data_IF_346814603435
#
_entry.id   IF_346814603435
#
_cell.length_a   1.000
_cell.length_b   1.000
_cell.length_c   1.000
_cell.angle_alpha   90.00
_cell.angle_beta   90.00
_cell.angle_gamma   90.00
#
_symmetry.space_group_name_H-M   'P 1'
#
loop_
_entity.id
_entity.type
_entity.pdbx_description
1 polymer ?
#
# COMPACT_ATOMS: atom_id res chain seq x y z
N UNK A 1 -17.19 -19.75 6.58
CA UNK A 1 -16.84 -19.32 8.05
C UNK A 1 -17.92 -19.43 8.94
N UNK A 2 -19.37 -19.46 8.49
CA UNK A 2 -20.32 -19.41 9.16
C UNK A 2 -20.39 -20.86 10.24
N UNK A 3 -20.82 -21.71 9.16
CA UNK A 3 -20.97 -23.17 9.64
C UNK A 3 -20.04 -23.84 10.55
N UNK A 4 -18.70 -23.21 10.68
CA UNK A 4 -17.68 -23.35 11.69
C UNK A 4 -17.54 -22.93 12.43
N UNK A 5 -18.34 -21.19 12.41
CA UNK A 5 -18.31 -20.50 13.78
C UNK A 5 -16.45 -19.93 13.51
N UNK A 6 -15.85 -19.49 12.26
CA UNK A 6 -14.55 -19.38 12.05
C UNK A 6 -14.79 -18.06 12.14
N UNK A 7 -14.14 -17.16 11.94
CA UNK A 7 -13.74 -15.40 12.16
C UNK A 7 -13.17 -15.53 10.76
N UNK A 8 -14.03 -14.30 9.74
CA UNK A 8 -13.53 -14.17 8.46
C UNK A 8 -12.87 -12.84 8.24
N UNK A 9 -11.51 -12.92 7.54
CA UNK A 9 -11.05 -11.67 7.64
C UNK A 9 -10.65 -11.51 6.12
N UNK A 10 -11.07 -10.32 5.58
CA UNK A 10 -11.04 -10.11 3.90
C UNK A 10 -9.86 -9.08 3.82
N UNK A 11 -9.00 -9.35 2.93
CA UNK A 11 -7.95 -8.42 2.80
C UNK A 11 -8.71 -7.34 1.42
N UNK A 12 -9.34 -5.90 1.96
CA UNK A 12 -9.26 -5.15 1.09
C UNK A 12 -8.25 -4.28 0.99
N UNK A 13 -8.07 -3.29 0.28
CA UNK A 13 -7.04 -2.14 -0.61
C UNK A 13 -7.85 -1.12 0.11
N UNK A 14 -6.71 0.03 -0.23
CA UNK A 14 -6.31 1.33 0.32
C UNK A 14 -7.22 2.09 -1.25
N UNK A 15 -7.35 1.00 -2.48
CA UNK A 15 -7.89 1.71 -3.28
C UNK A 15 -9.12 2.07 -3.58
N UNK A 16 -10.15 1.41 -2.60
CA UNK A 16 -11.62 1.81 -2.37
C UNK A 16 -11.88 3.30 -1.81
N UNK A 17 -10.66 4.19 -1.72
CA UNK A 17 -11.30 4.90 -1.40
C UNK A 17 -10.52 6.25 -2.47
N UNK A 18 -9.81 5.46 -3.70
CA UNK A 18 -9.74 6.54 -4.66
C UNK A 18 -8.92 7.65 -4.49
N UNK A 19 -9.11 9.09 -5.13
CA UNK A 19 -8.34 9.91 -5.06
C UNK A 19 -9.09 10.79 -4.06
N UNK A 20 -8.72 10.44 -2.89
CA UNK A 20 -9.08 11.51 -1.99
C UNK A 20 -9.34 13.14 -1.36
N UNK A 21 -10.22 14.01 -1.26
CA UNK A 21 -10.02 15.70 -1.17
C UNK A 21 -9.02 15.79 -0.32
N UNK A 22 -8.66 16.73 -0.44
CA UNK A 22 -7.29 17.14 0.64
C UNK A 22 -7.67 17.19 1.94
N UNK A 23 -9.16 17.43 2.36
CA UNK A 23 -9.24 17.45 3.45
C UNK A 23 -9.38 16.16 4.33
N UNK A 24 -9.69 14.59 3.73
CA UNK A 24 -9.98 13.63 3.70
C UNK A 24 -8.26 12.80 3.96
N UNK A 25 -7.24 13.66 3.65
CA UNK A 25 -6.41 12.95 3.89
C UNK A 25 -5.46 13.78 4.71
N UNK A 26 -5.02 12.60 5.97
CA UNK A 26 -4.77 11.00 6.13
C UNK A 26 -6.39 10.81 5.88
N UNK A 27 -6.48 9.89 5.34
CA UNK A 27 -7.74 8.93 5.12
C UNK A 27 -8.14 8.05 6.15
N UNK A 28 -9.53 8.25 7.15
CA UNK A 28 -9.80 7.35 7.89
C UNK A 28 -10.47 6.45 6.84
N UNK A 29 -11.11 5.65 7.91
CA UNK A 29 -11.82 3.99 7.68
C UNK A 29 -13.06 4.65 7.33
N UNK A 30 -13.94 5.76 8.00
CA UNK A 30 -14.91 6.74 7.69
C UNK A 30 -15.68 7.08 6.46
N UNK A 31 -14.34 7.62 5.98
CA UNK A 31 -14.45 7.92 4.48
C UNK A 31 -14.61 7.23 3.61
N UNK A 32 -15.98 7.44 2.65
CA UNK A 32 -16.96 6.85 1.84
C UNK A 32 -15.88 6.56 0.43
N UNK A 33 -14.94 7.35 -0.13
CA UNK A 33 -14.36 7.09 -1.42
C UNK A 33 -14.90 7.86 -2.46
N UNK A 34 -13.66 8.21 -3.43
CA UNK A 34 -14.29 8.91 -4.34
C UNK A 34 -13.49 7.73 -5.80
N UNK A 35 -14.40 6.46 -6.43
CA UNK A 35 -14.35 5.93 -6.62
C UNK A 35 -14.83 5.83 -8.35
N UNK A 36 -14.65 5.74 -9.31
CA UNK A 36 -15.28 5.62 -10.22
C UNK A 36 -15.48 4.14 -10.36
N UNK A 37 -16.87 4.05 -11.28
CA UNK A 37 -17.64 2.47 -11.34
C UNK A 37 -17.36 2.63 -13.13
N UNK A 38 -16.84 3.45 -13.48
CA UNK A 38 -16.22 3.41 -15.12
C UNK A 38 -14.90 3.73 -15.23
N UNK A 39 -13.99 2.74 -15.84
CA UNK A 39 -12.65 2.99 -16.19
C UNK A 39 -11.77 1.33 -16.17
N UNK A 40 -10.22 1.83 -16.09
CA UNK A 40 -9.32 0.93 -16.31
C UNK A 40 -9.20 -0.03 -14.48
N UNK A 41 -9.75 0.80 -13.70
CA UNK A 41 -9.05 0.33 -12.39
C UNK A 41 -10.89 0.28 -11.68
N UNK A 42 -11.98 0.50 -12.23
CA UNK A 42 -12.75 0.03 -11.45
C UNK A 42 -12.77 -1.11 -11.39
N UNK A 43 -12.83 -2.46 -12.03
CA UNK A 43 -12.80 -4.21 -11.91
C UNK A 43 -12.15 -4.00 -10.31
N UNK A 44 -11.30 -3.61 -10.00
CA UNK A 44 -9.93 -3.92 -8.55
C UNK A 44 -10.95 -3.21 -8.17
N UNK A 45 -11.19 -1.77 -8.11
CA UNK A 45 -11.43 -1.08 -7.22
C UNK A 45 -13.09 -1.32 -6.37
N UNK A 46 -13.60 -1.64 -7.14
CA UNK A 46 -15.54 -2.22 -7.20
C UNK A 46 -15.42 -3.18 -6.64
N UNK A 47 -14.16 -4.61 -7.00
CA UNK A 47 -14.25 -5.36 -6.45
C UNK A 47 -14.54 -5.74 -4.84
N UNK A 48 -13.42 -4.96 -4.25
CA UNK A 48 -12.80 -4.95 -3.02
C UNK A 48 -13.97 -4.18 -1.91
N UNK A 49 -14.96 -3.18 -3.11
CA UNK A 49 -16.25 -2.32 -2.46
C UNK A 49 -16.76 -3.45 -2.15
N UNK A 50 -17.11 -4.24 -2.80
CA UNK A 50 -18.56 -5.62 -2.95
C UNK A 50 -18.34 -6.05 -1.79
N UNK A 51 -16.83 -6.94 -1.86
CA UNK A 51 -16.24 -7.87 -0.86
C UNK A 51 -16.63 -6.94 0.96
N UNK A 52 -15.73 -5.87 0.87
CA UNK A 52 -16.22 -5.29 2.10
C UNK A 52 -17.86 -5.63 2.35
N UNK A 53 -18.84 -5.26 1.47
CA UNK A 53 -20.38 -4.61 1.79
C UNK A 53 -20.66 -6.28 2.10
N UNK A 54 -20.29 -7.49 1.42
CA UNK A 54 -20.59 -8.81 2.25
C UNK A 54 -19.91 -9.40 3.72
N UNK A 55 -18.93 -8.28 3.53
CA UNK A 55 -18.32 -8.58 5.09
C UNK A 55 -19.00 -8.05 6.35
N UNK A 56 -19.83 -6.76 5.93
CA UNK A 56 -20.84 -6.04 6.50
C UNK A 56 -22.17 -6.90 6.38
N UNK A 57 -23.05 -7.00 5.62
CA UNK A 57 -23.80 -8.31 5.28
C UNK A 57 -23.71 -9.53 6.66
N UNK A 58 -22.95 -10.13 6.37
CA UNK A 58 -22.54 -11.21 7.22
C UNK A 58 -22.18 -11.07 8.50
N UNK A 59 -21.36 -9.40 9.18
CA UNK A 59 -21.68 -9.72 10.48
C UNK A 59 -23.01 -9.21 10.98
N UNK A 60 -23.93 -8.19 9.93
CA UNK A 60 -25.00 -7.59 10.65
C UNK A 60 -25.78 -8.34 11.26
N UNK A 61 -25.91 -9.30 9.72
CA UNK A 61 -27.80 -9.93 9.23
C UNK A 61 -27.28 -11.72 9.94
N UNK A 62 -25.91 -11.79 9.73
CA UNK A 62 -25.47 -13.56 10.43
C UNK A 62 -24.46 -13.62 11.70
N UNK A 63 -24.40 -12.62 11.66
CA UNK A 63 -23.93 -12.34 13.31
C UNK A 63 -22.24 -12.96 13.39
N UNK A 64 -21.65 -13.25 12.26
CA UNK A 64 -20.56 -13.80 11.33
C UNK A 64 -19.50 -13.01 12.11
N UNK A 65 -18.21 -13.14 12.94
CA UNK A 65 -16.76 -12.17 12.95
C UNK A 65 -16.70 -11.74 11.96
N UNK A 66 -16.61 -11.08 11.19
CA UNK A 66 -15.76 -10.66 9.85
C UNK A 66 -14.98 -9.00 10.13
N UNK A 67 -13.58 -9.33 9.86
CA UNK A 67 -12.73 -7.93 9.86
C UNK A 67 -12.17 -7.76 8.31
N UNK A 68 -12.17 -6.36 8.34
CA UNK A 68 -11.60 -6.40 6.93
C UNK A 68 -10.42 -5.73 7.11
N UNK A 69 -9.26 -5.29 6.33
CA UNK A 69 -8.10 -4.97 6.49
C UNK A 69 -8.00 -4.38 5.09
N UNK A 70 -7.39 -2.69 5.20
CA UNK A 70 -6.77 -1.78 4.27
C UNK A 70 -5.26 -1.62 4.21
N UNK A 71 -5.05 -2.58 3.54
CA UNK A 71 -3.46 -2.06 3.35
C UNK A 71 -3.11 -1.19 2.67
N UNK A 72 -2.02 0.06 2.88
CA UNK A 72 -1.55 0.94 2.34
C UNK A 72 -0.12 1.24 1.79
N UNK A 73 0.58 0.76 0.69
CA UNK A 73 1.44 1.52 -0.23
C UNK A 73 2.41 0.26 0.62
N UNK A 74 2.47 -1.18 0.98
CA UNK A 74 3.22 -1.98 1.31
C UNK A 74 3.98 -2.70 0.80
N UNK A 75 5.82 -2.46 1.15
CA UNK A 75 6.84 -3.10 0.28
C UNK A 75 7.79 -4.13 1.12
N UNK A 76 8.20 -4.83 0.34
CA UNK A 76 9.72 -5.20 0.94
C UNK A 76 10.00 -6.95 0.40
N UNK A 77 10.59 -7.47 0.83
CA UNK A 77 11.35 -9.08 0.39
C UNK A 77 9.93 -9.26 -0.37
N UNK A 78 10.02 -10.25 -0.95
CA UNK A 78 8.79 -11.16 -1.36
C UNK A 78 7.73 -10.68 -2.68
N UNK A 79 7.96 -9.05 -2.78
CA UNK A 79 7.88 -8.36 -4.35
C UNK A 79 8.82 -8.79 -5.23
N UNK A 80 7.74 -9.20 -6.42
CA UNK A 80 8.46 -9.98 -7.65
C UNK A 80 9.41 -8.91 -8.63
N UNK A 81 10.45 -9.41 -8.76
CA UNK A 81 11.40 -8.63 -10.23
C UNK A 81 10.98 -7.96 -10.81
N UNK A 82 9.26 -8.33 -11.55
CA UNK A 82 8.95 -8.26 -13.14
C UNK A 82 7.54 -7.09 -12.31
N UNK A 83 7.68 -6.52 -11.21
CA UNK A 83 6.26 -5.85 -10.69
C UNK A 83 6.73 -4.36 -11.15
N UNK A 84 5.77 -3.95 -11.61
CA UNK A 84 5.94 -2.83 -12.31
C UNK A 84 5.64 -1.92 -10.75
N UNK A 85 5.65 -1.68 -9.81
CA UNK A 85 5.42 -0.79 -8.28
C UNK A 85 6.73 -0.27 -8.58
N UNK A 86 6.62 1.00 -7.97
CA UNK A 86 7.68 1.83 -7.82
C UNK A 86 8.80 1.20 -7.55
N UNK A 87 9.09 0.50 -6.08
CA UNK A 87 10.40 0.04 -5.67
C UNK A 87 11.02 -1.42 -6.10
N UNK A 88 10.00 -2.20 -6.33
CA UNK A 88 10.54 -3.66 -7.48
C UNK A 88 11.32 -3.13 -9.00
N UNK A 89 10.31 -1.80 -9.05
CA UNK A 89 11.16 -1.28 -10.49
C UNK A 89 12.49 -0.86 -10.36
N UNK A 90 12.34 0.26 -9.12
CA UNK A 90 13.54 0.95 -9.14
C UNK A 90 14.20 0.08 -8.52
N UNK A 91 14.52 -0.39 -8.07
CA UNK A 91 15.69 -1.74 -7.62
C UNK A 91 15.98 -2.35 -8.42
N UNK A 92 15.14 -3.11 -9.19
CA UNK A 92 15.63 -3.65 -10.21
C UNK A 92 16.57 -3.19 -11.52
N UNK A 93 15.91 -2.05 -11.57
CA UNK A 93 16.61 -0.85 -12.75
C UNK A 93 18.19 -0.84 -11.61
N UNK A 94 18.64 0.09 -10.91
CA UNK A 94 19.53 -0.10 -10.12
C UNK A 94 20.36 -1.35 -9.58
N UNK A 95 19.90 -2.51 -9.83
CA UNK A 95 20.88 -3.89 -9.87
C UNK A 95 21.24 -4.41 -11.17
N UNK A 96 20.48 -3.30 -12.55
CA UNK A 96 20.87 -3.69 -13.60
C UNK A 96 21.74 -2.57 -14.49
N UNK A 97 22.36 -1.17 -13.27
CA UNK A 97 22.76 -0.20 -13.65
C UNK A 97 22.35 0.29 -14.94
N UNK A 98 20.86 0.44 -15.02
CA UNK A 98 20.14 1.19 -15.81
C UNK A 98 19.44 2.36 -14.80
N UNK A 99 19.09 3.37 -15.96
CA UNK A 99 18.76 4.48 -15.13
C UNK A 99 16.45 4.18 -15.09
N UNK A 100 16.76 4.66 -13.38
CA UNK A 100 15.23 4.92 -13.42
C UNK A 100 14.44 6.01 -14.06
N UNK A 101 13.05 5.46 -14.81
CA UNK A 101 11.92 6.02 -15.18
C UNK A 101 11.54 6.87 -14.50
N UNK A 102 11.57 8.20 -13.81
CA UNK A 102 10.67 9.23 -13.45
C UNK A 102 9.40 9.44 -13.98
N UNK A 103 8.06 9.22 -14.07
CA UNK A 103 6.93 9.65 -14.63
C UNK A 103 6.02 10.96 -14.40
N UNK A 104 6.55 11.70 -15.01
CA UNK A 104 5.30 12.67 -14.98
C UNK A 104 6.68 14.08 -14.09
N UNK A 105 6.33 14.77 -13.25
CA UNK A 105 7.27 15.42 -12.14
C UNK A 105 7.65 14.79 -11.19
N UNK A 106 7.44 13.35 -10.74
CA UNK A 106 7.60 12.99 -9.64
C UNK A 106 6.96 13.60 -8.24
N UNK A 107 5.87 14.17 -8.29
CA UNK A 107 5.72 14.94 -7.22
C UNK A 107 4.42 14.10 -6.52
N UNK A 108 3.98 13.72 -7.17
CA UNK A 108 2.99 12.90 -6.42
C UNK A 108 3.29 11.90 -5.12
N UNK A 109 2.81 11.88 -3.88
CA UNK A 109 3.59 11.80 -2.46
C UNK A 109 2.36 10.34 -1.95
N UNK A 110 2.97 9.80 -1.09
CA UNK A 110 2.48 8.53 -0.77
C UNK A 110 3.46 7.84 0.70
N UNK A 111 2.74 7.52 1.38
CA UNK A 111 3.52 6.87 2.51
C UNK A 111 3.62 5.30 1.97
N UNK A 112 4.58 4.81 2.63
CA UNK A 112 5.07 3.23 2.63
C UNK A 112 5.17 2.77 3.96
N UNK A 113 4.40 1.36 4.31
CA UNK A 113 4.64 0.18 5.17
C UNK A 113 5.58 -0.66 4.76
N UNK A 114 6.55 -0.75 5.81
CA UNK A 114 7.91 -2.04 5.38
C UNK A 114 6.74 -3.52 5.81
N UNK A 115 6.77 -4.57 4.90
CA UNK A 115 6.16 -5.49 5.02
C UNK A 115 5.97 -6.10 6.32
N UNK A 116 7.02 -6.51 7.54
CA UNK A 116 7.07 -6.63 8.61
C UNK A 116 6.14 -6.33 9.45
N UNK A 117 5.93 -4.66 9.29
CA UNK A 117 5.37 -3.77 10.31
C UNK A 117 3.91 -3.58 9.77
N UNK A 118 3.47 -4.23 8.30
CA UNK A 118 2.13 -4.40 7.59
C UNK A 118 1.62 -5.74 8.58
N UNK A 119 2.48 -6.89 8.51
CA UNK A 119 2.23 -8.23 9.01
C UNK A 119 1.67 -7.94 10.49
N UNK A 120 2.60 -7.71 11.38
CA UNK A 120 2.61 -7.64 12.59
C UNK A 120 0.59 -6.54 12.92
N UNK A 121 0.77 -5.66 12.02
CA UNK A 121 -0.62 -5.35 11.92
C UNK A 121 -1.78 -5.63 11.76
N UNK A 122 -1.44 -6.97 10.21
CA UNK A 122 -2.38 -7.81 10.15
C UNK A 122 -2.66 -8.81 10.76
N UNK A 123 -1.82 -9.48 11.82
CA UNK A 123 -1.76 -10.81 12.61
C UNK A 123 -2.75 -9.69 14.17
N UNK A 124 -2.25 -8.22 14.46
CA UNK A 124 -3.43 -7.76 15.46
C UNK A 124 -4.66 -7.28 14.65
N UNK A 125 -5.54 -7.43 13.82
CA UNK A 125 -6.52 -7.30 13.62
C UNK A 125 -7.00 -9.22 13.64
N UNK A 126 -6.26 -9.90 13.12
CA UNK A 126 -7.07 -11.26 13.08
C UNK A 126 -7.34 -11.40 14.78
N UNK A 127 -6.08 -11.25 15.87
CA UNK A 127 -6.03 -11.78 17.06
C UNK A 127 -7.39 -10.66 17.68
N UNK A 128 -7.66 -9.45 17.36
CA UNK A 128 -7.76 -8.36 18.53
C UNK A 128 -8.81 -6.85 17.77
N UNK A 129 -9.22 -7.37 16.69
CA UNK A 129 -10.20 -6.64 15.68
C UNK A 129 -11.51 -6.44 15.83
N UNK A 130 -11.97 -5.99 16.50
CA UNK A 130 -13.91 -5.85 16.74
C UNK A 130 -14.82 -6.59 15.62
N UNK A 131 -15.68 -7.20 15.78
CA UNK A 131 -16.22 -7.90 14.87
C UNK A 131 -16.37 -6.58 14.31
N UNK A 132 -16.93 -6.69 12.67
CA UNK A 132 -17.63 -6.07 11.55
C UNK A 132 -16.52 -5.00 11.63
N UNK A 133 -15.52 -4.54 11.80
CA UNK A 133 -15.03 -3.86 11.91
C UNK A 133 -13.37 -3.58 10.68
N UNK A 134 -13.46 -2.31 10.04
CA UNK A 134 -12.32 -2.05 9.13
C UNK A 134 -10.94 -1.45 9.42
N UNK A 135 -10.00 -1.83 9.60
CA UNK A 135 -9.21 -0.63 9.65
C UNK A 135 -8.03 -1.14 8.91
N UNK A 136 -7.30 0.44 8.57
CA UNK A 136 -6.16 1.00 7.57
C UNK A 136 -5.06 0.35 8.25
N UNK A 137 -4.28 -0.37 7.34
CA UNK A 137 -3.35 -1.10 7.88
C UNK A 137 -1.77 -0.26 7.33
N UNK A 138 -1.27 0.51 7.69
CA UNK A 138 0.06 0.90 7.09
C UNK A 138 0.63 2.32 7.58
N UNK A 139 1.77 2.74 7.23
CA UNK A 139 2.49 4.31 7.80
C UNK A 139 1.71 5.47 7.65
N UNK A 140 1.69 6.30 8.89
CA UNK A 140 1.08 7.63 8.43
C UNK A 140 2.47 8.50 8.20
N UNK A 141 3.64 8.28 7.99
CA UNK A 141 4.32 9.13 7.80
C UNK A 141 6.00 8.54 7.35
N UNK A 142 6.80 8.54 6.91
CA UNK A 142 6.63 10.13 6.42
C UNK A 142 6.08 9.69 5.08
N UNK A 143 5.30 11.26 4.73
CA UNK A 143 4.84 11.06 3.27
C UNK A 143 6.00 11.37 2.23
N UNK A 144 6.12 11.02 1.24
CA UNK A 144 7.40 10.95 1.03
C UNK A 144 6.75 11.67 -0.69
N UNK A 145 7.75 11.98 -1.87
CA UNK A 145 7.46 12.14 -3.25
C UNK A 145 8.11 10.68 -3.78
N UNK A 146 7.60 10.78 -5.53
CA UNK A 146 9.02 9.73 -6.11
C UNK A 146 10.43 10.70 -6.29
N UNK A 147 10.76 11.70 -6.00
CA UNK A 147 11.97 12.62 -6.26
C UNK A 147 12.21 11.86 -4.90
N UNK A 148 11.97 12.17 -3.23
CA UNK A 148 12.56 11.94 -2.59
C UNK A 148 12.96 10.16 -2.32
N UNK A 149 12.01 9.07 -2.93
CA UNK A 149 12.31 7.77 -3.21
C UNK A 149 14.34 7.75 -3.55
N UNK A 150 13.52 8.55 -5.16
CA UNK A 150 15.04 8.53 -5.44
C UNK A 150 16.05 8.81 -4.73
N UNK A 151 16.13 10.04 -4.42
CA UNK A 151 16.99 10.68 -3.55
C UNK A 151 17.94 9.63 -2.41
N UNK A 152 16.84 8.97 -1.19
CA UNK A 152 16.85 8.06 -0.44
C UNK A 152 17.98 6.79 -1.29
N UNK A 153 17.52 5.99 -2.39
CA UNK A 153 17.95 5.24 -3.04
C UNK A 153 19.03 5.24 -3.32
N UNK A 154 19.44 6.71 -3.92
CA UNK A 154 20.38 7.26 -4.44
C UNK A 154 22.00 7.32 -3.56
N UNK A 155 21.10 7.73 -2.13
CA UNK A 155 22.01 7.71 -0.59
C UNK A 155 22.57 6.71 -0.34
N UNK A 156 21.54 4.99 -0.29
CA UNK A 156 21.77 4.09 0.55
C UNK A 156 22.43 3.14 -0.44
N UNK A 157 22.43 3.45 -2.28
CA UNK A 157 23.15 2.26 -2.91
C UNK A 157 24.62 3.00 -3.42
N UNK A 158 25.70 2.24 -3.15
CA UNK A 158 27.12 2.56 -3.37
C UNK A 158 27.69 3.27 -4.80
N UNK A 159 26.63 2.68 -5.78
CA UNK A 159 27.19 3.45 -7.13
C UNK A 159 26.29 4.25 -7.37
N UNK A 160 26.16 4.86 -8.40
CA UNK A 160 25.87 6.43 -8.70
C UNK A 160 24.63 5.65 -9.60
N UNK A 161 23.56 6.62 -8.72
CA UNK A 161 22.17 5.99 -9.44
C UNK A 161 21.40 7.07 -10.33
N UNK A 162 21.32 6.77 -11.52
CA UNK A 162 20.75 7.89 -12.82
C UNK A 162 18.79 7.65 -12.50
N UNK A 163 18.47 9.19 -13.15
CA UNK A 163 17.18 8.75 -13.26
C UNK A 163 16.87 9.27 -14.92
N UNK A 164 15.79 9.51 -15.09
CA UNK A 164 15.14 9.97 -16.40
C UNK A 164 13.66 10.30 -16.27
N UNK A 165 13.60 11.59 -16.41
CA UNK A 165 12.08 12.00 -16.32
C UNK A 165 11.43 11.89 -17.64
N UNK A 166 10.22 11.29 -17.72
CA UNK A 166 9.61 11.13 -18.58
C UNK A 166 7.94 10.78 -18.68
N UNK A 167 7.56 11.35 -19.70
CA UNK A 167 6.26 11.40 -20.03
C UNK A 167 5.61 9.74 -19.60
N UNK A 168 4.11 9.91 -19.10
CA UNK A 168 2.73 8.88 -18.64
C UNK A 168 3.21 8.42 -19.67
N UNK A 169 2.69 6.58 -19.53
CA UNK A 169 2.69 6.06 -20.42
C UNK A 169 0.52 6.35 -21.18
N UNK A 170 0.70 6.28 -22.37
CA UNK A 170 -1.11 6.60 -22.65
C UNK A 170 -1.60 5.19 -22.00
N UNK A 171 -1.35 4.71 -21.26
CA UNK A 171 -2.02 3.21 -20.13
C UNK A 171 -2.43 3.88 -18.86
N UNK A 172 -1.52 4.55 -18.65
CA UNK A 172 -1.70 5.35 -17.31
C UNK A 172 -2.84 6.46 -16.90
N UNK A 173 -3.49 5.47 -15.51
CA UNK A 173 -5.19 5.80 -15.55
C UNK A 173 -5.13 7.10 -14.94
N UNK A 174 -6.32 8.26 -15.54
CA UNK A 174 -6.10 9.65 -15.73
C UNK A 174 -6.95 9.70 -14.00
N UNK A 175 -6.98 8.63 -13.24
CA UNK A 175 -7.83 8.58 -12.07
C UNK A 175 -6.91 8.10 -11.03
N UNK A 176 -5.62 8.07 -10.77
CA UNK A 176 -4.59 7.96 -10.09
C UNK A 176 -4.53 8.48 -8.97
N UNK A 177 -4.48 8.44 -7.76
CA UNK A 177 -4.49 9.43 -6.57
C UNK A 177 -2.89 10.08 -7.05
N UNK A 178 -3.17 11.52 -6.65
CA UNK A 178 -1.90 12.40 -6.43
C UNK A 178 -1.48 11.91 -4.88
N UNK A 179 -2.08 11.80 -4.21
CA UNK A 179 -2.05 11.56 -2.74
C UNK A 179 -2.67 10.38 -1.73
N UNK A 180 -1.76 10.06 -1.34
CA UNK A 180 -1.97 8.35 -0.11
C UNK A 180 -1.58 8.61 0.88
N UNK A 181 -2.37 8.58 1.79
CA UNK A 181 -1.80 8.82 3.26
C UNK A 181 -3.13 7.98 4.09
N UNK A 182 -2.75 7.02 5.00
CA UNK A 182 -3.61 6.21 5.98
C UNK A 182 -3.63 7.07 6.84
N UNK A 183 -5.11 7.62 8.00
CA UNK A 183 -5.35 7.28 9.14
C UNK A 183 -5.19 6.36 9.77
N UNK A 184 -4.58 5.78 11.02
CA UNK A 184 -4.20 4.80 11.35
C UNK A 184 -4.83 5.17 12.98
N UNK A 185 -4.94 5.96 13.14
CA UNK A 185 -5.38 6.34 14.44
C UNK A 185 -6.24 4.71 15.20
N UNK A 186 -7.16 4.23 14.19
CA UNK A 186 -7.84 3.40 15.03
C UNK A 186 -7.58 2.09 15.43
N UNK A 187 -6.37 1.84 14.37
CA UNK A 187 -5.67 0.81 14.56
C UNK A 187 -4.60 1.05 15.63
N UNK A 188 -3.95 1.95 16.25
CA UNK A 188 -3.61 2.49 16.60
C UNK A 188 -4.12 2.05 18.24
N UNK A 189 -5.31 2.71 18.51
CA UNK A 189 -6.08 2.59 19.72
C UNK A 189 -6.60 1.43 20.34
N UNK A 190 -7.35 0.42 18.94
CA UNK A 190 -7.82 -1.22 19.08
C UNK A 190 -7.18 -1.96 19.02
N UNK A 191 -6.06 -2.18 18.58
CA UNK A 191 -5.34 -2.89 18.37
C UNK A 191 -3.83 -2.41 19.31
N UNK A 192 -3.07 -1.79 18.92
CA UNK A 192 -1.86 -0.85 19.67
C UNK A 192 -0.94 -1.19 18.37
N UNK A 193 -1.09 -0.67 17.21
CA UNK A 193 -0.58 -1.42 16.28
C UNK A 193 0.54 0.12 15.86
N UNK A 194 1.54 -0.60 15.66
CA UNK A 194 2.69 1.07 15.59
C UNK A 194 3.63 0.52 14.54
N UNK A 195 3.78 1.31 13.62
CA UNK A 195 4.93 0.90 12.33
C UNK A 195 6.59 1.11 12.92
N UNK A 196 7.70 0.63 13.06
CA UNK A 196 9.04 0.32 13.45
C UNK A 196 10.20 0.60 13.01
N UNK A 197 9.79 0.56 11.45
CA UNK A 197 10.87 0.42 10.39
C UNK A 197 10.72 1.75 9.39
N UNK A 198 11.62 2.26 9.55
CA UNK A 198 11.45 3.71 8.84
C UNK A 198 12.15 3.21 7.61
N UNK A 199 11.41 4.42 6.58
CA UNK A 199 11.60 4.02 5.25
C UNK A 199 12.68 4.14 4.36
N UNK A 200 14.02 4.20 5.25
CA UNK A 200 14.75 4.12 5.08
C UNK A 200 15.90 2.97 4.93
N UNK A 201 15.57 2.61 6.44
CA UNK A 201 15.82 1.00 7.09
C UNK A 201 15.46 -0.27 6.39
N UNK A 202 14.01 0.24 5.70
CA UNK A 202 12.93 -0.61 5.40
C UNK A 202 13.86 -0.76 3.35
N UNK A 203 14.06 0.13 3.22
CA UNK A 203 14.59 0.14 1.74
C UNK A 203 15.70 -0.74 1.57
N UNK A 204 16.27 -0.15 2.09
CA UNK A 204 18.03 -0.95 2.52
C UNK A 204 17.77 -2.32 2.79
N UNK A 205 17.02 -2.88 3.85
CA UNK A 205 16.99 -3.91 3.70
C UNK A 205 16.11 -4.51 2.47
N UNK A 206 15.34 -4.02 1.64
CA UNK A 206 14.78 -4.40 0.29
C UNK A 206 15.84 -4.55 -0.25
N UNK A 207 16.65 -3.65 -0.82
CA UNK A 207 18.04 -3.90 -1.51
C UNK A 207 18.57 -4.93 -1.36
N UNK A 208 19.10 -5.23 -0.12
CA UNK A 208 19.70 -6.06 0.13
C UNK A 208 19.60 -7.42 0.07
N UNK A 209 17.98 -7.44 -0.03
CA UNK A 209 17.20 -8.68 0.00
C UNK A 209 17.29 -9.11 -1.74
N UNK A 210 16.92 -8.18 -2.11
CA UNK A 210 16.46 -7.93 -3.80
C UNK A 210 17.81 -8.42 -4.65
N UNK A 211 19.32 -7.89 -4.18
CA UNK A 211 20.20 -8.30 -4.64
C UNK A 211 20.88 -9.73 -4.88
N UNK A 212 19.88 -10.38 -3.97
CA UNK A 212 20.62 -11.77 -4.12
C UNK A 212 19.25 -12.65 -4.56
N UNK A 213 18.23 -12.05 -4.40
CA UNK A 213 16.99 -12.46 -5.21
C UNK A 213 16.49 -12.02 -6.89
N UNK A 214 17.26 -11.20 -7.13
CA UNK A 214 16.74 -10.33 -8.69
C UNK A 214 17.75 -10.72 -9.18
N UNK A 215 17.79 -11.17 -10.71
CA UNK A 215 18.33 -11.68 -11.50
C UNK A 215 19.03 -10.27 -12.25
N UNK A 216 20.36 -10.29 -12.74
CA UNK A 216 21.33 -9.57 -13.11
C UNK A 216 21.20 -9.78 -14.26
N UNK A 217 20.99 -9.13 -15.07
CA UNK A 217 20.81 -9.60 -16.97
C UNK A 217 22.02 -8.16 -17.64
#
# INVERSE_FOLDING_TARGET
AKKNKARFIFFSSSEIYGDPDKLNVPTKETYRGNVSSMGPRACYDESKRLGETLCYIYNSYYKLHTNIIRPFNIYGPGMGQKDYRIFPNFISNILNEKRINIYGSGNQTRTYCYISDAIEGFIRVICLGRPGEAYNIGNNKPEVSVKDIYNILKKIHTKEVKANYIRHPKSYPDDEPQRRCPNINKARKDLNYKTKISLEKGLKKFLEWATINYKIY
#
